data_IF_176322980775
#
_entry.id   IF_176322980775
#
_cell.length_a   1.000
_cell.length_b   1.000
_cell.length_c   1.000
_cell.angle_alpha   90.00
_cell.angle_beta   90.00
_cell.angle_gamma   90.00
#
_symmetry.space_group_name_H-M   'P 1'
#
loop_
_entity.id
_entity.type
_entity.pdbx_description
1 polymer ?
#
# COMPACT_ATOMS: atom_id res chain seq x y z
N UNK A 1 -46.58 -28.15 -41.19
CA UNK A 1 -45.19 -28.62 -41.51
C UNK A 1 -44.55 -28.20 -42.49
N UNK A 2 -43.73 -27.11 -42.10
CA UNK A 2 -42.92 -26.59 -41.46
C UNK A 2 -41.81 -25.74 -41.93
N UNK A 3 -41.83 -24.31 -40.82
CA UNK A 3 -40.72 -23.64 -40.13
C UNK A 3 -39.89 -22.54 -41.50
N UNK A 4 -40.60 -21.16 -41.21
CA UNK A 4 -39.94 -19.83 -41.17
C UNK A 4 -38.98 -20.07 -40.38
N UNK A 5 -37.69 -19.81 -41.47
CA UNK A 5 -36.34 -19.22 -40.78
C UNK A 5 -36.36 -17.70 -41.21
N UNK A 6 -36.33 -17.21 -39.91
CA UNK A 6 -35.59 -15.83 -39.71
C UNK A 6 -34.46 -15.86 -39.15
N UNK A 7 -33.69 -15.14 -40.08
CA UNK A 7 -31.56 -14.60 -39.83
C UNK A 7 -32.12 -13.86 -38.57
N UNK A 8 -31.67 -13.92 -38.16
CA UNK A 8 -31.43 -13.24 -36.40
C UNK A 8 -29.92 -12.93 -36.74
N UNK A 9 -29.83 -11.72 -37.22
CA UNK A 9 -28.61 -11.34 -37.08
C UNK A 9 -28.39 -11.16 -35.64
N UNK A 10 -27.53 -12.24 -34.91
CA UNK A 10 -26.99 -12.20 -33.55
C UNK A 10 -26.13 -11.39 -33.47
N UNK A 11 -26.23 -10.17 -32.79
CA UNK A 11 -25.10 -9.19 -33.12
C UNK A 11 -24.45 -9.55 -31.57
N UNK A 12 -23.43 -10.50 -31.50
CA UNK A 12 -22.43 -10.82 -30.45
C UNK A 12 -22.09 -9.53 -29.52
N UNK A 13 -22.51 -8.85 -28.71
CA UNK A 13 -21.77 -7.99 -28.07
C UNK A 13 -20.82 -8.75 -27.35
N UNK A 14 -19.31 -8.77 -28.32
CA UNK A 14 -18.64 -9.77 -27.01
C UNK A 14 -18.00 -8.22 -26.33
N UNK A 15 -18.87 -8.76 -24.99
CA UNK A 15 -17.96 -7.95 -23.85
C UNK A 15 -16.36 -7.82 -23.46
N UNK A 16 -15.67 -7.46 -24.58
CA UNK A 16 -14.10 -7.81 -24.30
C UNK A 16 -13.89 -7.73 -22.55
N UNK A 17 -13.85 -8.67 -22.04
CA UNK A 17 -12.95 -8.49 -20.65
C UNK A 17 -12.29 -7.41 -20.17
N UNK A 18 -12.62 -6.35 -19.79
CA UNK A 18 -11.78 -4.99 -19.51
C UNK A 18 -10.11 -5.69 -18.95
N UNK A 19 -9.31 -5.11 -20.18
CA UNK A 19 -7.84 -5.79 -20.17
C UNK A 19 -7.80 -4.85 -18.87
N UNK A 20 -7.49 -4.86 -17.57
CA UNK A 20 -6.54 -4.55 -16.73
C UNK A 20 -5.37 -3.78 -16.91
N UNK A 21 -6.00 -2.49 -16.98
CA UNK A 21 -5.12 -1.79 -16.84
C UNK A 21 -3.45 -1.96 -16.40
N UNK A 22 -2.44 -1.90 -17.34
CA UNK A 22 -1.22 -1.92 -16.57
C UNK A 22 -0.54 -0.91 -15.70
N UNK A 23 0.09 -0.99 -14.65
CA UNK A 23 0.89 0.20 -14.33
C UNK A 23 1.75 1.56 -15.00
N UNK A 24 1.56 0.77 -16.15
CA UNK A 24 2.52 1.58 -17.35
C UNK A 24 1.52 2.33 -18.18
N UNK A 25 0.08 1.63 -18.31
CA UNK A 25 -0.57 2.38 -19.18
C UNK A 25 -1.54 3.35 -18.12
N UNK A 26 -1.30 3.12 -17.11
CA UNK A 26 -2.07 4.44 -16.58
C UNK A 26 -0.77 5.60 -16.31
N UNK A 27 0.29 5.31 -15.92
CA UNK A 27 1.13 6.27 -16.56
C UNK A 27 1.40 7.06 -17.63
N UNK A 28 1.18 6.61 -18.71
CA UNK A 28 0.92 6.77 -20.04
C UNK A 28 -0.28 8.09 -20.01
N UNK A 29 -1.51 7.36 -19.44
CA UNK A 29 -2.58 8.28 -19.40
C UNK A 29 -2.40 9.40 -18.36
N UNK A 30 -1.95 9.17 -17.17
CA UNK A 30 -1.76 10.17 -15.82
C UNK A 30 -0.81 11.13 -16.86
N UNK A 31 0.51 11.37 -17.65
CA UNK A 31 1.47 11.95 -17.84
C UNK A 31 0.45 12.69 -19.84
N UNK A 32 -0.39 12.16 -20.24
CA UNK A 32 -1.24 13.11 -20.99
C UNK A 32 -2.31 13.82 -20.38
N UNK A 33 -2.77 13.45 -19.31
CA UNK A 33 -3.35 14.37 -18.27
C UNK A 33 -3.06 15.96 -18.25
N UNK A 34 -1.54 15.36 -17.07
CA UNK A 34 -0.72 16.35 -16.76
C UNK A 34 -0.34 17.26 -17.69
N UNK A 35 0.44 17.02 -19.01
CA UNK A 35 0.53 18.06 -20.09
C UNK A 35 -0.61 18.71 -20.49
N UNK A 36 -1.88 17.79 -20.94
CA UNK A 36 -2.64 18.97 -20.86
C UNK A 36 -3.12 19.88 -19.78
N UNK A 37 -3.11 19.52 -18.62
CA UNK A 37 -3.15 20.50 -17.73
C UNK A 37 -2.09 21.84 -18.03
N UNK A 38 -0.45 21.27 -17.83
CA UNK A 38 0.03 22.37 -18.15
C UNK A 38 0.00 23.12 -19.24
N UNK A 39 -0.49 22.98 -20.18
CA UNK A 39 -0.63 23.55 -21.07
C UNK A 39 -1.74 24.61 -20.81
N UNK A 40 -2.86 24.23 -19.85
CA UNK A 40 -4.24 24.73 -20.10
C UNK A 40 -5.00 24.48 -20.98
N UNK A 41 -4.71 23.33 -21.70
CA UNK A 41 -5.81 22.84 -22.65
C UNK A 41 -6.83 21.88 -21.91
N UNK A 42 -7.52 22.80 -21.01
CA UNK A 42 -9.20 22.30 -20.18
C UNK A 42 -9.57 21.56 -20.69
N UNK A 43 -10.56 21.27 -22.43
CA UNK A 43 -11.09 20.33 -22.61
C UNK A 43 -10.33 19.29 -22.83
N UNK A 44 -9.14 19.42 -23.27
CA UNK A 44 -8.07 17.50 -23.39
C UNK A 44 -7.89 17.37 -21.83
N UNK A 45 -7.54 18.00 -21.16
CA UNK A 45 -7.19 17.58 -19.62
C UNK A 45 -8.43 16.94 -18.88
N UNK A 46 -9.95 17.37 -19.22
CA UNK A 46 -11.13 16.61 -18.84
C UNK A 46 -11.00 15.22 -19.29
N UNK A 47 -11.08 15.10 -20.80
CA UNK A 47 -10.44 14.33 -21.82
C UNK A 47 -10.11 13.09 -21.45
N UNK A 48 -8.90 13.59 -21.05
CA UNK A 48 -7.68 12.53 -20.83
C UNK A 48 -7.94 12.24 -19.14
N UNK A 49 -8.73 12.79 -17.95
CA UNK A 49 -8.74 12.68 -16.83
C UNK A 49 -9.70 12.01 -16.72
N UNK A 50 -10.89 11.68 -17.57
CA UNK A 50 -11.96 10.52 -17.92
C UNK A 50 -11.24 9.33 -18.21
N UNK A 51 -10.71 8.78 -18.85
CA UNK A 51 -9.68 7.61 -19.47
C UNK A 51 -8.96 7.04 -18.16
N UNK A 52 -7.80 8.16 -17.45
CA UNK A 52 -7.37 7.81 -16.16
C UNK A 52 -8.55 7.46 -15.38
N UNK A 53 -9.79 8.11 -14.93
CA UNK A 53 -10.77 7.13 -13.64
C UNK A 53 -11.64 6.36 -14.47
N UNK A 54 -11.43 5.97 -15.92
CA UNK A 54 -11.95 4.72 -16.59
C UNK A 54 -11.17 3.25 -16.26
N UNK A 55 -10.03 3.50 -16.05
CA UNK A 55 -8.56 2.86 -15.93
C UNK A 55 -8.41 2.50 -14.54
N UNK A 56 -8.42 3.35 -13.50
CA UNK A 56 -8.46 3.37 -12.59
C UNK A 56 -9.11 4.19 -11.67
N UNK A 57 -10.23 3.76 -11.14
CA UNK A 57 -11.11 4.40 -10.33
C UNK A 57 -10.93 4.88 -8.74
N UNK A 58 -9.88 5.51 -8.42
CA UNK A 58 -8.76 5.95 -7.11
C UNK A 58 -9.07 7.17 -6.55
N UNK A 59 -8.93 7.38 -5.53
CA UNK A 59 -9.25 8.38 -5.07
C UNK A 59 -8.83 9.86 -5.65
N UNK A 60 -7.49 9.59 -5.46
CA UNK A 60 -7.00 11.04 -6.30
C UNK A 60 -7.38 11.06 -8.15
N UNK A 61 -7.78 10.18 -8.43
CA UNK A 61 -8.36 10.62 -9.68
C UNK A 61 -9.30 10.70 -9.62
N UNK A 62 -10.62 10.55 -9.06
CA UNK A 62 -11.54 11.00 -8.84
C UNK A 62 -11.84 12.42 -8.51
N UNK A 63 -10.97 12.95 -7.47
CA UNK A 63 -10.71 14.74 -7.31
C UNK A 63 -9.92 15.20 -8.33
N UNK A 64 -9.16 14.76 -9.42
CA UNK A 64 -8.66 14.98 -10.47
C UNK A 64 -9.05 15.44 -11.57
N UNK A 65 -10.61 14.55 -11.75
CA UNK A 65 -11.47 14.48 -12.32
C UNK A 65 -12.85 15.98 -11.90
N UNK A 66 -12.67 15.97 -10.78
CA UNK A 66 -13.12 17.36 -10.23
C UNK A 66 -12.92 18.74 -11.11
N UNK A 67 -11.76 18.53 -10.38
CA UNK A 67 -10.61 19.56 -10.99
C UNK A 67 -10.97 20.14 -12.02
N UNK A 68 -10.50 18.88 -13.30
CA UNK A 68 -10.28 19.05 -14.81
C UNK A 68 -11.69 19.57 -15.38
N UNK A 69 -12.74 18.71 -14.84
CA UNK A 69 -14.18 19.20 -15.28
C UNK A 69 -14.86 21.11 -14.91
N UNK A 70 -14.07 21.73 -13.56
CA UNK A 70 -14.38 22.35 -13.14
C UNK A 70 -13.60 23.36 -14.40
N UNK A 71 -12.48 23.04 -14.43
CA UNK A 71 -11.64 23.83 -15.06
C UNK A 71 -12.15 24.04 -16.80
N UNK A 72 -12.67 23.09 -17.02
CA UNK A 72 -13.50 22.77 -18.16
C UNK A 72 -14.88 23.26 -18.31
N UNK A 73 -15.28 24.26 -16.93
CA UNK A 73 -16.42 25.02 -17.32
C UNK A 73 -18.19 23.89 -17.08
N UNK A 74 -17.68 21.99 -17.20
CA UNK A 74 -18.16 21.36 -16.40
C UNK A 74 -18.81 21.68 -15.48
N UNK A 75 -19.75 22.49 -14.44
CA UNK A 75 -19.97 22.47 -13.15
C UNK A 75 -20.27 20.93 -13.00
N UNK A 76 -21.33 20.56 -13.80
CA UNK A 76 -22.50 19.09 -12.99
C UNK A 76 -21.40 18.18 -13.32
N UNK A 77 -20.65 17.72 -14.34
CA UNK A 77 -19.44 16.58 -14.01
C UNK A 77 -18.58 16.65 -12.82
N UNK A 78 -18.03 18.10 -12.54
CA UNK A 78 -17.04 18.27 -11.65
C UNK A 78 -18.20 17.90 -10.45
N UNK A 79 -19.17 18.85 -9.78
CA UNK A 79 -19.81 18.10 -8.54
C UNK A 79 -20.08 17.04 -8.23
N UNK A 80 -20.54 16.08 -9.15
CA UNK A 80 -20.80 14.72 -9.56
C UNK A 80 -19.01 13.68 -8.67
N UNK A 81 -18.26 14.16 -10.09
CA UNK A 81 -16.85 14.01 -9.38
C UNK A 81 -16.20 14.06 -7.95
N UNK A 82 -16.45 15.18 -7.52
CA UNK A 82 -16.28 15.57 -6.54
C UNK A 82 -17.08 15.03 -4.87
N UNK A 83 -18.38 14.57 -5.52
CA UNK A 83 -19.40 14.00 -4.64
C UNK A 83 -18.59 12.53 -4.77
N UNK A 84 -17.98 11.89 -6.06
CA UNK A 84 -17.49 10.49 -6.21
C UNK A 84 -16.44 10.68 -5.20
N UNK A 85 -15.62 11.24 -4.99
CA UNK A 85 -14.43 11.70 -4.14
C UNK A 85 -14.56 11.27 -2.68
N UNK A 86 -16.01 12.64 -2.11
CA UNK A 86 -16.17 12.57 -1.14
C UNK A 86 -16.89 11.24 -0.51
N UNK A 87 -17.14 10.38 -1.46
CA UNK A 87 -17.72 8.76 -0.91
C UNK A 87 -16.50 8.01 -0.44
N UNK A 88 -15.20 8.90 -1.01
CA UNK A 88 -13.90 7.44 -0.25
C UNK A 88 -13.17 7.72 1.21
N UNK A 89 -14.32 8.29 1.70
CA UNK A 89 -13.77 8.69 3.32
C UNK A 89 -12.56 8.97 3.70
N UNK A 90 -11.95 9.95 2.84
CA UNK A 90 -10.78 10.45 2.93
C UNK A 90 -10.65 12.14 2.75
N UNK A 91 -9.49 12.62 3.28
CA UNK A 91 -9.42 14.10 3.03
C UNK A 91 -8.53 14.68 1.84
N UNK A 92 -8.92 15.89 1.44
CA UNK A 92 -8.19 17.05 0.52
C UNK A 92 -8.37 17.88 0.58
N UNK A 93 -7.74 18.89 0.67
CA UNK A 93 -8.52 20.57 0.90
C UNK A 93 -8.95 21.57 -0.07
N UNK A 94 -10.11 20.47 -0.56
CA UNK A 94 -10.79 20.84 -1.65
C UNK A 94 -11.26 22.58 -1.58
N UNK A 95 -11.85 22.94 -0.54
CA UNK A 95 -12.06 24.03 -0.06
C UNK A 95 -11.47 25.32 -0.95
N UNK A 96 -9.79 25.27 -0.60
CA UNK A 96 -8.75 25.87 -0.92
C UNK A 96 -8.10 26.22 -2.42
N UNK A 97 -9.15 24.76 -2.96
CA UNK A 97 -7.81 24.85 -4.32
C UNK A 97 -9.29 25.69 -5.50
N UNK A 98 -7.51 26.32 -5.70
CA UNK A 98 -8.08 27.19 -7.37
C UNK A 98 -9.02 26.03 -8.18
N UNK A 99 -8.75 25.20 -8.66
CA UNK A 99 -9.10 24.77 -9.51
C UNK A 99 -11.00 24.69 -9.40
N UNK A 100 -11.20 24.42 -8.10
CA UNK A 100 -12.70 23.93 -7.56
C UNK A 100 -13.40 25.43 -8.18
N UNK A 101 -12.44 26.65 -8.09
CA UNK A 101 -13.01 27.93 -7.36
C UNK A 101 -14.75 28.19 -8.44
N UNK A 102 -15.14 27.66 -9.82
CA UNK A 102 -16.15 27.79 -10.69
C UNK A 102 -17.55 27.08 -9.79
N UNK A 103 -17.37 26.63 -8.82
CA UNK A 103 -17.92 25.41 -7.79
C UNK A 103 -18.55 26.22 -6.67
N UNK A 104 -17.69 27.32 -5.85
CA UNK A 104 -18.11 28.35 -5.26
C UNK A 104 -19.62 28.33 -5.09
N UNK A 105 -20.31 28.32 -3.74
CA UNK A 105 -21.71 29.06 -3.83
C UNK A 105 -22.87 27.61 -4.10
N UNK A 106 -22.03 26.76 -5.05
CA UNK A 106 -23.37 25.62 -5.36
C UNK A 106 -23.74 24.68 -4.20
N UNK A 107 -25.04 24.64 -3.35
CA UNK A 107 -25.17 23.92 -2.43
C UNK A 107 -24.61 22.06 -2.53
N UNK A 108 -24.64 21.51 -3.51
CA UNK A 108 -24.07 20.57 -4.40
C UNK A 108 -22.62 20.33 -3.60
N UNK A 109 -21.76 21.57 -3.77
CA UNK A 109 -20.55 21.54 -3.83
C UNK A 109 -19.85 21.80 -2.03
N UNK A 110 -20.67 23.10 -1.14
CA UNK A 110 -20.87 22.72 0.44
C UNK A 110 -21.01 21.13 0.61
N UNK A 111 -22.51 20.75 -0.09
CA UNK A 111 -22.47 19.40 0.95
C UNK A 111 -21.09 18.25 0.62
N UNK A 112 -20.79 18.63 -0.10
CA UNK A 112 -19.35 17.62 -0.67
C UNK A 112 -18.25 18.33 0.27
N UNK A 113 -17.84 19.18 0.22
CA UNK A 113 -17.23 20.06 1.55
C UNK A 113 -16.75 19.75 2.85
N UNK A 114 -18.33 19.56 3.14
CA UNK A 114 -18.86 18.91 4.41
C UNK A 114 -18.51 17.53 5.05
N UNK A 115 -18.82 16.70 3.81
CA UNK A 115 -18.80 15.41 3.52
C UNK A 115 -17.05 15.21 3.63
N UNK A 116 -16.09 15.66 3.05
CA UNK A 116 -14.78 16.01 2.91
C UNK A 116 -14.11 16.14 4.20
N UNK A 117 -14.29 17.18 4.95
CA UNK A 117 -14.38 18.00 6.33
C UNK A 117 -14.45 16.26 7.31
N UNK A 118 -15.69 16.11 7.59
CA UNK A 118 -16.26 14.91 8.11
C UNK A 118 -15.59 13.71 8.01
N UNK A 119 -14.22 13.39 7.00
CA UNK A 119 -13.68 12.31 6.76
C UNK A 119 -12.44 12.63 7.67
N UNK A 120 -11.87 13.94 8.05
CA UNK A 120 -11.06 13.33 9.23
C UNK A 120 -11.01 13.22 10.24
N UNK A 121 -12.58 12.82 10.56
CA UNK A 121 -12.74 12.64 12.21
C UNK A 121 -11.97 11.47 12.02
N UNK A 122 -11.46 11.23 13.71
CA UNK A 122 -10.88 10.16 13.99
C UNK A 122 -11.94 8.80 14.40
N UNK A 123 -11.92 7.53 14.21
CA UNK A 123 -12.91 6.77 14.52
C UNK A 123 -12.18 5.35 14.98
N UNK A 124 -12.61 5.13 15.93
CA UNK A 124 -11.97 3.49 16.96
C UNK A 124 -10.78 4.28 17.59
N UNK A 125 -10.37 2.95 18.35
CA UNK A 125 -9.03 3.33 19.19
C UNK A 125 -8.60 1.93 19.03
N UNK A 126 -7.43 1.76 19.33
CA UNK A 126 -6.66 0.47 19.44
C UNK A 126 -6.04 0.36 20.76
N UNK A 127 -5.44 -0.53 21.26
CA UNK A 127 -4.69 -0.75 22.58
C UNK A 127 -3.48 -0.96 22.05
N UNK A 128 -2.42 0.18 22.98
CA UNK A 128 -1.19 0.00 22.90
C UNK A 128 -0.37 -1.09 23.46
N UNK A 129 0.16 -1.67 23.16
CA UNK A 129 1.07 -2.98 23.99
C UNK A 129 2.07 -2.96 24.33
N UNK A 130 3.11 -2.17 23.70
CA UNK A 130 4.26 -1.50 23.90
C UNK A 130 4.75 -0.34 23.26
N UNK A 131 5.96 0.25 23.99
CA UNK A 131 6.33 1.58 23.39
C UNK A 131 8.12 1.13 23.31
N UNK A 132 8.90 1.37 22.69
CA UNK A 132 10.00 1.34 22.04
C UNK A 132 10.72 2.08 23.50
N UNK A 133 11.98 1.87 23.75
CA UNK A 133 12.73 2.61 23.90
C UNK A 133 13.75 3.37 23.87
N UNK A 134 13.56 3.88 22.83
CA UNK A 134 14.21 4.39 21.55
C UNK A 134 13.20 5.35 20.75
N UNK A 135 13.73 6.49 20.62
CA UNK A 135 13.04 7.18 19.45
C UNK A 135 13.49 7.60 18.42
N UNK A 136 14.94 7.62 18.25
CA UNK A 136 15.60 8.05 17.04
C UNK A 136 15.73 6.63 15.63
N UNK A 137 14.88 5.62 16.28
CA UNK A 137 14.33 4.46 15.44
C UNK A 137 13.92 5.06 14.36
N UNK A 138 13.33 4.50 13.08
CA UNK A 138 12.50 4.75 11.76
C UNK A 138 12.00 2.89 11.64
N UNK A 139 10.86 2.29 12.48
CA UNK A 139 10.98 1.12 11.82
C UNK A 139 9.62 1.23 11.71
N UNK A 140 10.17 -0.17 10.08
CA UNK A 140 9.44 -0.26 8.99
C UNK A 140 8.03 -1.45 9.40
N UNK A 141 8.75 -2.35 9.89
CA UNK A 141 8.40 -3.90 10.17
C UNK A 141 8.62 -4.77 11.28
N UNK A 142 7.75 -5.40 11.34
CA UNK A 142 7.37 -6.22 12.69
C UNK A 142 7.69 -7.75 12.53
N UNK A 143 8.65 -8.56 13.08
CA UNK A 143 8.61 -10.27 13.22
C UNK A 143 8.13 -10.60 14.70
N UNK A 144 7.76 -11.62 14.71
CA UNK A 144 7.58 -12.51 16.21
C UNK A 144 8.10 -14.16 16.34
N UNK A 145 9.35 -14.39 17.37
CA UNK A 145 8.90 -15.59 17.74
C UNK A 145 8.79 -16.02 19.42
N UNK A 146 7.54 -17.07 19.39
CA UNK A 146 7.33 -16.72 21.05
C UNK A 146 7.52 -15.59 21.64
N UNK A 147 7.96 -14.73 22.95
CA UNK A 147 7.73 -14.08 23.02
C UNK A 147 8.55 -11.99 22.95
N UNK A 148 9.21 -12.51 21.45
CA UNK A 148 10.57 -11.72 21.18
C UNK A 148 10.07 -11.06 19.92
N UNK A 149 10.32 -9.97 19.86
CA UNK A 149 10.21 -9.04 18.69
C UNK A 149 11.32 -8.66 18.06
N UNK A 150 11.45 -8.94 16.41
CA UNK A 150 12.08 -8.41 15.60
C UNK A 150 11.36 -7.36 15.28
N UNK A 151 12.73 -6.14 14.97
CA UNK A 151 12.38 -4.80 14.83
C UNK A 151 12.94 -4.14 13.87
N UNK A 152 12.70 -3.67 12.05
CA UNK A 152 13.48 -3.20 11.30
C UNK A 152 13.73 -2.07 11.60
N UNK A 153 15.32 -1.05 11.76
CA UNK A 153 15.06 -0.04 10.92
C UNK A 153 16.34 0.68 10.70
N UNK A 154 15.07 1.64 9.20
CA UNK A 154 15.51 2.16 7.98
C UNK A 154 16.57 3.03 8.58
N UNK A 155 16.62 3.79 9.06
CA UNK A 155 17.47 4.55 9.56
C UNK A 155 18.51 4.36 10.32
N UNK A 156 18.55 3.08 11.21
CA UNK A 156 20.02 2.98 11.90
C UNK A 156 20.79 1.36 10.78
N UNK A 157 20.22 0.87 10.24
CA UNK A 157 20.27 -0.06 8.90
C UNK A 157 20.53 -1.49 10.11
N UNK A 158 19.59 -1.72 10.40
CA UNK A 158 19.78 -2.83 11.97
C UNK A 158 18.33 -3.43 11.92
N UNK A 159 18.66 -4.74 12.25
CA UNK A 159 17.54 -5.30 13.24
C UNK A 159 17.74 -5.00 14.84
N UNK A 160 16.68 -4.88 15.42
CA UNK A 160 16.99 -5.11 16.85
C UNK A 160 15.55 -5.68 17.00
N UNK A 161 15.99 -6.85 18.40
CA UNK A 161 15.44 -7.60 19.05
C UNK A 161 14.82 -6.90 20.40
N UNK A 162 13.01 -6.50 20.74
CA UNK A 162 12.89 -6.46 21.80
C UNK A 162 12.22 -7.77 22.59
N UNK A 163 12.71 -8.34 23.80
CA UNK A 163 12.51 -8.80 24.51
C UNK A 163 12.57 -8.46 25.89
N UNK A 164 11.53 -9.00 26.96
CA UNK A 164 11.41 -8.35 28.20
C UNK A 164 11.56 -6.92 28.24
N UNK A 165 11.28 -6.25 27.43
CA UNK A 165 11.34 -4.90 27.59
C UNK A 165 12.82 -3.99 27.43
N UNK A 166 13.90 -4.90 27.00
CA UNK A 166 15.31 -4.90 26.59
C UNK A 166 15.26 -4.98 25.04
N UNK A 167 15.78 -3.51 24.45
CA UNK A 167 15.71 -3.51 22.93
C UNK A 167 17.50 -3.80 22.60
N UNK A 168 17.43 -4.66 21.64
CA UNK A 168 19.59 -5.13 21.60
C UNK A 168 19.71 -4.58 20.31
N UNK A 169 20.48 -4.56 19.63
CA UNK A 169 21.10 -4.67 17.91
C UNK A 169 21.34 -6.06 18.19
N UNK A 170 20.54 -6.56 17.10
CA UNK A 170 20.48 -8.25 16.53
C UNK A 170 21.41 -8.15 15.46
N UNK A 171 21.30 -7.12 14.53
CA UNK A 171 22.21 -7.47 13.55
C UNK A 171 22.00 -5.84 12.77
N UNK A 172 23.25 -6.39 11.73
CA UNK A 172 23.24 -4.70 10.89
C UNK A 172 23.25 -5.62 9.13
N UNK A 173 22.44 -4.48 8.67
CA UNK A 173 21.88 -4.40 7.18
C UNK A 173 22.90 -3.27 6.71
N UNK A 174 23.88 -4.21 5.56
CA UNK A 174 23.95 -3.34 4.31
C UNK A 174 23.42 -1.77 3.92
N UNK A 175 22.23 -1.76 4.42
CA UNK A 175 21.66 -0.16 3.59
C UNK A 175 19.87 -0.37 4.59
N UNK A 176 19.55 0.27 4.45
CA UNK A 176 18.04 0.42 5.52
C UNK A 176 17.49 -0.65 5.45
N UNK A 177 16.85 -1.14 6.57
CA UNK A 177 16.54 -2.50 7.05
C UNK A 177 14.79 -2.20 6.72
N UNK A 178 14.17 -2.97 5.94
CA UNK A 178 12.68 -2.63 5.42
C UNK A 178 11.54 -3.68 5.74
N UNK A 179 11.05 -4.60 5.17
CA UNK A 179 10.05 -5.70 5.32
C UNK A 179 11.00 -7.12 5.87
N UNK A 180 10.26 -7.58 7.00
CA UNK A 180 10.91 -8.92 7.17
C UNK A 180 9.76 -10.08 7.39
N UNK A 181 10.08 -10.99 7.44
CA UNK A 181 9.49 -12.47 8.00
C UNK A 181 9.92 -13.32 8.85
N UNK A 182 9.49 -13.93 10.02
CA UNK A 182 10.53 -15.10 10.55
C UNK A 182 9.84 -16.56 10.08
N UNK A 183 10.25 -17.27 9.60
CA UNK A 183 10.56 -18.80 9.19
C UNK A 183 10.46 -19.50 10.00
N UNK A 184 9.72 -19.95 10.82
CA UNK A 184 10.19 -20.62 12.46
C UNK A 184 10.56 -21.74 12.63
N UNK A 185 10.26 -22.81 11.45
CA UNK A 185 10.98 -24.29 10.78
C UNK A 185 12.00 -23.96 11.04
N UNK A 186 13.00 -23.21 10.44
CA UNK A 186 14.49 -22.76 10.35
C UNK A 186 15.12 -22.33 10.83
N UNK A 187 14.78 -21.30 12.01
CA UNK A 187 14.53 -19.95 12.91
C UNK A 187 15.47 -19.04 11.96
N UNK A 188 15.23 -18.70 10.79
CA UNK A 188 15.39 -17.79 9.81
C UNK A 188 14.41 -16.90 9.75
N UNK A 189 15.30 -15.22 9.84
CA UNK A 189 14.54 -13.85 9.90
C UNK A 189 14.74 -13.58 8.03
N UNK A 190 14.23 -13.52 7.36
CA UNK A 190 13.81 -12.90 6.31
C UNK A 190 14.02 -11.57 6.23
N UNK A 191 14.54 -10.70 5.70
CA UNK A 191 15.09 -9.15 6.11
C UNK A 191 15.24 -8.59 3.96
N UNK A 192 14.30 -7.83 3.91
CA UNK A 192 15.15 -6.67 2.58
C UNK A 192 15.47 -5.71 3.06
N UNK A 193 16.78 -5.11 2.43
CA UNK A 193 17.31 -4.12 2.68
C UNK A 193 17.73 -3.48 1.30
N UNK A 194 17.70 -1.93 1.18
CA UNK A 194 17.74 -0.99 -0.07
C UNK A 194 18.38 -0.14 0.25
N UNK A 195 19.43 0.66 -0.15
CA UNK A 195 19.73 2.12 -0.35
C UNK A 195 18.82 3.15 -0.33
N UNK A 196 18.81 3.96 0.70
CA UNK A 196 17.56 5.10 0.98
C UNK A 196 18.05 6.17 1.75
N UNK A 197 18.01 7.51 1.14
CA UNK A 197 18.43 8.70 1.54
C UNK A 197 18.16 8.94 3.13
N UNK A 198 17.03 8.27 3.87
CA UNK A 198 16.47 7.97 5.05
C UNK A 198 17.85 7.42 6.24
N UNK A 199 18.20 6.34 5.35
CA UNK A 199 19.47 5.55 6.50
C UNK A 199 20.59 6.76 7.25
N UNK A 200 21.05 6.61 7.87
CA UNK A 200 22.42 7.00 8.72
C UNK A 200 23.48 6.37 7.44
N UNK A 201 24.02 7.11 7.35
CA UNK A 201 26.04 7.10 6.65
C UNK A 201 25.53 6.47 4.58
N UNK A 202 24.48 7.32 4.48
CA UNK A 202 23.96 6.86 3.04
C UNK A 202 25.05 7.23 2.13
N UNK A 203 25.39 6.02 1.32
CA UNK A 203 26.12 6.79 0.06
C UNK A 203 25.67 6.67 -0.98
N UNK A 204 25.56 7.94 -2.21
CA UNK A 204 24.83 7.98 -3.08
C UNK A 204 25.10 7.07 -3.99
N UNK A 205 26.45 6.37 -4.04
CA UNK A 205 26.77 5.18 -5.33
C UNK A 205 26.00 3.72 -4.77
N UNK A 206 25.18 3.73 -4.38
CA UNK A 206 24.77 2.46 -3.53
C UNK A 206 22.77 3.21 -3.97
N UNK A 207 22.10 3.74 -4.21
CA UNK A 207 21.14 4.23 -4.73
C UNK A 207 20.76 3.23 -5.76
N UNK A 208 19.59 3.26 -5.52
CA UNK A 208 18.91 1.61 -6.39
C UNK A 208 19.49 0.45 -6.35
N UNK A 209 20.43 -0.23 -4.94
CA UNK A 209 20.99 -1.34 -4.72
C UNK A 209 19.76 -2.01 -3.56
N UNK A 210 19.76 -3.29 -3.72
CA UNK A 210 18.57 -3.89 -2.62
C UNK A 210 19.17 -5.32 -2.70
N UNK A 211 18.86 -5.88 -1.51
CA UNK A 211 19.20 -7.31 -1.35
C UNK A 211 18.20 -7.92 -0.49
N UNK A 212 18.17 -9.81 -0.29
CA UNK A 212 17.20 -10.11 0.82
C UNK A 212 18.30 -10.92 1.88
N UNK A 213 18.29 -10.43 2.77
CA UNK A 213 19.22 -11.04 4.38
C UNK A 213 18.44 -12.44 4.67
N UNK A 214 18.86 -13.67 4.83
CA UNK A 214 18.82 -14.75 5.55
C UNK A 214 19.56 -14.71 6.71
N UNK A 215 19.09 -14.24 8.30
CA UNK A 215 19.45 -13.82 9.23
C UNK A 215 19.51 -14.82 10.40
N UNK A 216 19.82 -15.63 11.26
CA UNK A 216 19.58 -16.33 12.27
C UNK A 216 19.04 -15.85 13.38
N UNK A 217 17.64 -15.86 13.73
CA UNK A 217 16.96 -15.06 14.61
C UNK A 217 17.29 -15.49 16.06
N UNK A 218 18.30 -15.87 16.27
CA UNK A 218 19.16 -16.42 17.87
C UNK A 218 20.22 -15.71 17.85
N UNK A 219 20.91 -15.63 16.68
CA UNK A 219 22.13 -15.42 16.90
C UNK A 219 22.07 -13.86 16.32
N UNK A 220 21.99 -13.09 15.19
CA UNK A 220 21.83 -12.22 14.35
C UNK A 220 22.92 -12.62 13.02
N UNK A 221 23.71 -13.73 13.15
CA UNK A 221 24.37 -14.16 12.28
C UNK A 221 23.54 -14.58 10.48
N UNK A 222 23.82 -13.50 9.74
CA UNK A 222 23.42 -13.19 8.07
C UNK A 222 24.13 -14.90 7.83
N UNK A 223 23.53 -15.91 7.07
CA UNK A 223 23.39 -16.92 6.75
C UNK A 223 23.19 -16.65 5.01
N UNK A 224 22.78 -16.23 4.35
CA UNK A 224 23.16 -15.76 3.15
C UNK A 224 22.37 -14.64 3.04
N UNK A 225 22.87 -14.10 1.51
CA UNK A 225 22.31 -12.51 0.93
C UNK A 225 21.96 -12.95 -0.59
N UNK A 226 21.09 -12.15 -0.84
CA UNK A 226 20.47 -12.41 -2.75
C UNK A 226 20.55 -11.00 -2.76
N UNK A 227 21.11 -10.72 -3.79
CA UNK A 227 21.52 -9.41 -4.36
C UNK A 227 20.05 -9.31 -5.52
N UNK A 228 19.55 -7.87 -5.25
CA UNK A 228 18.50 -7.55 -6.50
C UNK A 228 19.01 -8.10 -8.06
N UNK A 229 18.49 -8.75 -8.59
CA UNK A 229 18.68 -8.82 -10.29
C UNK A 229 18.07 -7.75 -11.31
N UNK A 230 18.01 -6.67 -10.28
CA UNK A 230 17.70 -5.28 -10.63
C UNK A 230 18.04 -3.67 -9.89
N UNK A 231 17.68 -2.81 -10.67
CA UNK A 231 17.98 -1.64 -10.11
C UNK A 231 16.62 -1.50 -9.01
N UNK A 232 16.10 -1.18 -7.86
CA UNK A 232 14.88 -0.52 -7.08
C UNK A 232 15.00 -0.83 -5.63
N UNK A 233 13.98 -1.19 -4.91
CA UNK A 233 14.08 -0.96 -3.63
C UNK A 233 13.19 -2.65 -3.39
N UNK A 234 13.98 -3.26 -3.18
CA UNK A 234 13.30 -4.29 -2.50
C UNK A 234 12.84 -4.26 -0.98
N UNK A 235 11.37 -3.65 -1.31
CA UNK A 235 11.18 -3.26 0.30
C UNK A 235 10.25 -3.87 1.26
N UNK A 236 8.94 -4.68 1.05
CA UNK A 236 8.65 -5.90 1.67
C UNK A 236 8.98 -6.55 1.07
N UNK A 237 8.73 -8.10 2.43
CA UNK A 237 8.55 -9.48 1.58
C UNK A 237 7.49 -10.42 2.82
N UNK A 238 6.98 -11.23 2.64
CA UNK A 238 6.44 -11.97 3.45
C UNK A 238 6.68 -14.06 2.87
N UNK A 239 6.90 -15.02 3.99
CA UNK A 239 7.87 -16.28 3.48
C UNK A 239 6.27 -16.97 3.44
N UNK A 240 6.59 -18.08 2.62
CA UNK A 240 5.39 -18.92 2.65
C UNK A 240 6.19 -19.66 2.18
N UNK A 241 5.60 -21.11 2.55
CA UNK A 241 6.33 -22.65 2.04
C UNK A 241 7.89 -22.66 1.82
N UNK A 242 8.76 -22.42 2.66
CA UNK A 242 9.85 -22.04 2.62
C UNK A 242 10.49 -20.91 1.35
N UNK A 243 9.52 -20.09 0.62
CA UNK A 243 9.81 -19.20 -0.07
C UNK A 243 9.96 -17.66 0.55
N UNK A 244 9.89 -16.66 0.13
CA UNK A 244 10.39 -15.46 0.37
C UNK A 244 9.64 -15.08 -1.04
N UNK A 245 8.17 -14.39 -0.90
CA UNK A 245 7.63 -13.16 -2.16
C UNK A 245 7.96 -12.13 -1.37
N UNK A 246 8.60 -11.49 -2.48
CA UNK A 246 8.98 -9.53 -1.98
C UNK A 246 9.25 -9.08 -3.05
N UNK A 247 8.62 -7.36 -2.72
CA UNK A 247 8.15 -6.36 -3.62
C UNK A 247 9.28 -5.54 -3.87
N UNK A 248 8.88 -4.82 -4.94
CA UNK A 248 10.04 -3.88 -5.27
C UNK A 248 9.33 -2.65 -5.04
N UNK A 249 9.40 -1.91 -4.64
CA UNK A 249 8.28 -0.33 -4.25
C UNK A 249 8.69 0.35 -5.14
N UNK A 250 9.44 0.70 -5.89
CA UNK A 250 10.27 1.32 -6.92
C UNK A 250 10.31 0.93 -8.32
N UNK A 251 10.83 -0.57 -8.39
CA UNK A 251 10.76 -1.01 -10.03
C UNK A 251 9.45 -1.51 -10.03
N UNK A 252 8.73 -1.77 -9.55
CA UNK A 252 7.09 -2.46 -10.12
C UNK A 252 7.02 -3.56 -9.57
N UNK A 253 8.63 -4.72 -9.53
CA UNK A 253 8.27 -6.28 -9.34
C UNK A 253 7.65 -6.88 -8.03
N UNK A 254 7.30 -7.98 -8.37
CA UNK A 254 6.85 -8.56 -7.51
C UNK A 254 7.77 -10.16 -7.88
N UNK A 255 8.40 -11.13 -6.72
CA UNK A 255 9.35 -11.65 -6.96
C UNK A 255 9.18 -13.31 -5.87
N UNK A 256 9.46 -13.87 -6.32
CA UNK A 256 9.77 -15.36 -5.30
C UNK A 256 10.78 -15.74 -5.34
N UNK A 257 11.35 -15.56 -4.07
CA UNK A 257 12.94 -15.79 -3.84
C UNK A 257 12.92 -17.33 -2.88
N UNK A 258 13.71 -18.07 -3.61
CA UNK A 258 14.55 -19.22 -2.61
C UNK A 258 15.81 -19.42 -3.22
N UNK A 259 16.63 -20.46 -2.16
CA UNK A 259 18.07 -20.64 -2.37
C UNK A 259 18.97 -21.35 -3.80
N UNK A 260 17.98 -20.72 -4.58
CA UNK A 260 17.84 -20.60 -6.18
C UNK A 260 18.27 -19.65 -6.58
N UNK A 261 17.99 -18.37 -6.32
CA UNK A 261 17.78 -17.01 -6.73
C UNK A 261 16.30 -16.45 -6.97
N UNK A 262 16.51 -15.50 -7.95
CA UNK A 262 14.92 -15.05 -8.20
C UNK A 262 14.59 -14.90 -9.01
N UNK A 263 13.04 -15.49 -8.85
CA UNK A 263 11.88 -15.95 -9.61
C UNK A 263 11.13 -14.39 -10.22
N UNK A 264 11.34 -13.84 -10.95
CA UNK A 264 9.94 -12.38 -11.20
C UNK A 264 8.73 -13.14 -11.68
N UNK A 265 7.68 -12.94 -10.56
CA UNK A 265 6.39 -13.27 -10.76
C UNK A 265 6.02 -12.35 -11.95
N UNK A 266 5.85 -11.17 -11.60
CA UNK A 266 4.99 -9.79 -12.74
C UNK A 266 5.94 -8.45 -12.36
N UNK A 267 5.71 -8.26 -13.44
CA UNK A 267 5.86 -6.31 -13.47
C UNK A 267 5.14 -5.38 -13.64
N UNK A 268 3.70 -5.75 -13.58
CA UNK A 268 2.45 -4.98 -13.43
C UNK A 268 2.24 -3.90 -12.92
N UNK A 269 2.84 -4.00 -11.45
CA UNK A 269 3.09 -3.03 -10.53
C UNK A 269 3.50 -1.69 -10.47
N UNK A 270 2.65 -0.53 -10.13
CA UNK A 270 3.55 0.63 -9.58
C UNK A 270 4.59 0.48 -8.50
N UNK A 271 3.66 0.05 -7.61
CA UNK A 271 4.49 0.41 -6.37
C UNK A 271 3.67 -0.77 -5.21
N UNK A 272 4.52 -2.13 -5.59
CA UNK A 272 3.84 -2.94 -4.84
C UNK A 272 4.19 -3.44 -3.39
N UNK A 273 3.37 -3.44 -2.06
CA UNK A 273 3.70 -3.18 -0.77
C UNK A 273 3.60 -4.96 -0.35
N UNK A 274 3.71 -4.89 0.97
CA UNK A 274 3.69 -6.24 1.67
C UNK A 274 2.68 -7.28 1.53
N UNK A 275 3.03 -8.39 0.80
CA UNK A 275 2.40 -8.72 0.04
C UNK A 275 1.78 -10.25 1.03
N UNK A 276 0.08 -10.97 0.76
CA UNK A 276 -0.23 -11.83 1.54
C UNK A 276 -0.53 -13.30 0.39
N UNK A 277 -1.00 -14.32 1.31
CA UNK A 277 -1.21 -15.68 0.54
C UNK A 277 -2.37 -16.31 0.75
N UNK A 278 -3.73 -16.00 0.11
CA UNK A 278 -4.82 -16.15 0.17
C UNK A 278 -5.67 -17.37 -1.29
N UNK A 279 -5.80 -18.81 -0.69
CA UNK A 279 -6.44 -19.48 -1.11
C UNK A 279 -5.11 -20.17 -2.57
N UNK A 280 -4.14 -19.76 -2.11
CA UNK A 280 -2.99 -20.40 -3.06
C UNK A 280 -2.75 -19.54 -3.91
N UNK A 281 -3.04 -18.09 -3.83
CA UNK A 281 -2.79 -16.99 -4.54
C UNK A 281 -2.05 -15.66 -4.24
N UNK A 282 -1.14 -14.87 -4.43
CA UNK A 282 -0.41 -14.03 -3.97
C UNK A 282 -1.69 -12.44 -3.85
N UNK A 283 -2.04 -12.29 -2.95
CA UNK A 283 -2.33 -10.97 -2.62
C UNK A 283 -1.06 -9.78 -2.74
N UNK A 284 -1.27 -8.83 -3.25
CA UNK A 284 -0.29 -8.13 -3.66
C UNK A 284 -1.00 -6.19 -3.41
N UNK A 285 -0.95 -5.55 -2.47
CA UNK A 285 -1.11 -4.06 -2.48
C UNK A 285 -0.01 -3.64 -3.10
N UNK A 286 -0.45 -2.57 -4.06
CA UNK A 286 -0.29 -1.68 -4.90
C UNK A 286 -0.23 -0.15 -4.22
N UNK A 287 0.79 0.49 -3.61
CA UNK A 287 0.38 2.11 -3.05
C UNK A 287 -0.29 2.83 -3.81
N UNK A 288 0.17 2.45 -5.29
CA UNK A 288 -0.78 3.71 -6.46
C UNK A 288 -2.22 2.94 -6.53
N UNK A 289 -2.37 1.98 -6.69
CA UNK A 289 -3.07 1.57 -8.12
C UNK A 289 -3.95 0.78 -7.33
N UNK A 290 -4.01 -0.10 -5.80
CA UNK A 290 -5.10 -0.80 -5.08
C UNK A 290 -4.13 -1.79 -4.43
N UNK A 291 -5.43 -2.72 -4.10
CA UNK A 291 -5.07 -4.20 -3.81
C UNK A 291 -5.50 -5.44 -5.16
N UNK A 292 -4.14 -5.71 -5.31
CA UNK A 292 -4.44 -7.32 -6.74
C UNK A 292 -4.05 -8.52 -6.08
N UNK A 293 -4.94 -9.53 -7.15
CA UNK A 293 -4.66 -11.09 -7.07
C UNK A 293 -3.65 -11.18 -7.86
N UNK A 294 -2.37 -12.21 -7.32
CA UNK A 294 -1.34 -12.28 -8.62
C UNK A 294 -1.48 -13.80 -8.42
N UNK A 295 -2.17 -14.54 -9.45
CA UNK A 295 -2.31 -16.50 -9.96
C UNK A 295 -0.63 -16.38 -9.83
N UNK A 296 -0.34 -17.50 -9.34
CA UNK A 296 1.31 -18.02 -9.17
C UNK A 296 1.58 -19.13 -10.43
N UNK A 297 0.93 -19.50 -10.73
CA UNK A 297 0.85 -20.36 -11.97
C UNK A 297 0.72 -19.96 -13.36
N UNK A 298 -0.53 -19.00 -13.62
CA UNK A 298 -0.60 -18.09 -14.82
C UNK A 298 0.03 -16.56 -14.95
N UNK A 299 0.53 -16.21 -13.48
CA UNK A 299 1.20 -15.46 -13.67
C UNK A 299 0.56 -13.74 -13.94
N UNK A 300 -1.01 -13.92 -13.58
CA UNK A 300 -1.66 -13.30 -14.53
C UNK A 300 -2.56 -12.31 -13.05
N UNK A 301 -2.27 -10.70 -12.98
CA UNK A 301 -2.82 -9.58 -12.10
C UNK A 301 -3.99 -9.25 -12.39
N UNK A 302 -5.18 -9.73 -11.42
CA UNK A 302 -5.98 -9.10 -11.48
C UNK A 302 -6.40 -8.36 -10.16
N UNK A 303 -6.71 -7.07 -10.59
CA UNK A 303 -7.34 -5.89 -9.64
C UNK A 303 -8.49 -6.19 -8.89
N UNK A 304 -8.62 -5.83 -7.21
CA UNK A 304 -9.71 -6.33 -7.11
C UNK A 304 -10.83 -4.74 -6.91
N UNK A 305 -12.11 -4.77 -6.62
CA UNK A 305 -12.59 -4.09 -6.54
C UNK A 305 -12.83 -2.96 -5.18
N UNK A 306 -12.58 -1.90 -4.94
CA UNK A 306 -12.50 -1.07 -3.65
C UNK A 306 -14.37 -1.37 -3.61
N UNK A 307 -14.29 -1.35 -1.70
CA UNK A 307 -15.83 -1.11 -1.23
C UNK A 307 -15.87 -0.02 -0.97
N UNK A 308 -17.32 0.56 -1.20
CA UNK A 308 -17.86 1.89 -1.06
C UNK A 308 -17.10 2.49 0.63
N UNK A 309 -16.28 3.60 0.66
CA UNK A 309 -16.11 4.06 1.35
C UNK A 309 -14.35 3.61 1.89
N UNK A 310 -13.87 2.29 1.66
CA UNK A 310 -12.76 1.82 1.65
C UNK A 310 -12.35 1.74 0.39
N UNK A 311 -11.39 3.29 0.26
CA UNK A 311 -10.09 2.53 -1.24
C UNK A 311 -9.39 2.06 -0.77
N UNK A 312 -8.64 1.45 -2.26
CA UNK A 312 -7.63 0.21 -1.86
C UNK A 312 -6.29 0.86 -2.25
N UNK A 313 -6.44 2.02 -2.72
CA UNK A 313 -4.39 3.31 -2.71
C UNK A 313 -3.75 3.06 -1.02
N UNK A 314 -2.99 3.21 -1.30
CA UNK A 314 -2.09 3.58 -0.04
C UNK A 314 -1.65 2.35 1.28
N UNK A 315 -2.42 1.34 0.71
CA UNK A 315 -1.96 0.63 1.80
C UNK A 315 -0.94 -0.17 1.26
N UNK A 316 0.49 -0.41 2.39
CA UNK A 316 1.56 -0.37 3.35
C UNK A 316 1.69 -1.75 3.80
N UNK A 317 1.26 -2.01 4.83
CA UNK A 317 1.02 -3.35 5.50
C UNK A 317 -0.32 -4.09 5.59
N UNK A 318 0.41 -5.63 5.23
CA UNK A 318 -0.96 -6.13 5.50
C UNK A 318 -0.88 -7.15 6.22
N UNK A 319 -1.82 -8.11 6.92
CA UNK A 319 -1.75 -9.78 7.54
C UNK A 319 -2.69 -9.95 7.45
N UNK A 320 -2.50 -11.47 7.44
CA UNK A 320 -4.08 -12.10 6.92
C UNK A 320 -4.06 -13.36 7.71
N UNK A 321 -5.49 -13.04 8.52
CA UNK A 321 -6.12 -13.94 9.45
C UNK A 321 -7.08 -15.06 8.67
N UNK A 322 -6.97 -16.10 8.50
CA UNK A 322 -8.37 -16.73 7.90
C UNK A 322 -8.39 -16.76 6.04
N UNK A 323 -9.62 -15.57 6.73
CA UNK A 323 -10.58 -15.00 5.17
C UNK A 323 -10.35 -13.05 5.65
N UNK A 324 -9.87 -13.05 6.88
CA UNK A 324 -9.98 -11.30 6.83
C UNK A 324 -8.39 -11.03 6.40
N UNK A 325 -7.87 -10.16 5.73
CA UNK A 325 -7.25 -9.54 5.10
C UNK A 325 -6.99 -8.02 5.59
N UNK A 326 -6.16 -8.08 6.97
CA UNK A 326 -5.84 -6.43 7.77
C UNK A 326 -4.99 -5.94 7.09
N UNK A 327 -5.08 -4.80 6.61
CA UNK A 327 -4.52 -3.48 5.77
C UNK A 327 -4.30 -2.02 6.70
N UNK A 328 -2.85 -1.59 6.67
CA UNK A 328 -2.39 -0.55 7.29
C UNK A 328 -2.61 0.52 5.96
N UNK A 329 -3.29 1.51 6.30
CA UNK A 329 -2.71 2.79 5.21
C UNK A 329 -2.54 3.87 5.86
N UNK A 330 -1.29 3.98 4.74
CA UNK A 330 -0.93 5.39 5.16
C UNK A 330 -0.31 6.25 3.95
N UNK A 331 -1.09 6.32 2.31
CA UNK A 331 -1.07 6.90 2.02
C UNK A 331 -2.24 7.66 1.77
N UNK A 332 -3.31 7.68 2.80
CA UNK A 332 -4.76 8.53 3.38
C UNK A 332 -4.58 9.46 4.75
N UNK A 333 -5.14 10.31 3.81
CA UNK A 333 -5.31 11.22 5.25
C UNK A 333 -6.66 11.63 5.80
N UNK A 334 -7.49 10.56 6.84
CA UNK A 334 -6.60 10.53 7.79
C UNK A 334 -5.99 8.85 7.59
N UNK A 335 -4.69 8.38 8.07
CA UNK A 335 -3.99 7.38 8.21
C UNK A 335 -5.12 6.10 8.76
N UNK A 336 -5.18 4.96 8.28
CA UNK A 336 -6.19 4.23 9.19
C UNK A 336 -5.86 2.62 8.97
N UNK A 337 -6.43 1.43 9.73
CA UNK A 337 -6.52 0.05 9.88
C UNK A 337 -7.54 -0.24 9.71
N UNK A 338 -7.76 -1.32 8.55
CA UNK A 338 -8.89 -1.78 7.96
C UNK A 338 -8.94 -3.68 7.98
N UNK A 339 -10.08 -3.83 8.52
CA UNK A 339 -10.40 -5.42 7.54
C UNK A 339 -11.65 -5.98 6.79
N UNK A 340 -10.96 -6.45 5.82
CA UNK A 340 -11.28 -6.63 4.29
C UNK A 340 -11.53 -8.25 4.50
N UNK A 341 -13.14 -9.06 4.77
CA UNK A 341 -13.30 -10.05 4.60
C UNK A 341 -13.45 -10.40 3.21
N UNK A 342 -12.52 -11.27 2.67
CA UNK A 342 -12.21 -12.47 1.24
C UNK A 342 -13.51 -13.52 1.14
N UNK A 343 -13.78 -13.36 0.06
CA UNK A 343 -14.49 -14.95 -0.52
C UNK A 343 -13.35 -16.33 -0.63
N UNK A 344 -13.73 -17.59 -1.33
CA UNK A 344 -12.54 -18.00 -1.83
C UNK A 344 -12.41 -17.78 -3.44
N UNK A 345 -12.82 -16.69 -4.01
CA UNK A 345 -12.45 -16.38 -5.04
C UNK A 345 -11.49 -14.49 -5.24
N UNK A 346 -10.83 -14.48 -3.60
CA UNK A 346 -10.65 -13.19 -3.19
C UNK A 346 -11.60 -12.19 -3.92
N UNK A 347 -12.64 -12.10 -3.54
CA UNK A 347 -13.65 -10.94 -3.79
C UNK A 347 -13.43 -10.41 -2.33
N UNK A 348 -13.61 -9.21 -2.18
CA UNK A 348 -13.78 -8.39 -0.86
C UNK A 348 -15.03 -8.56 -0.79
N UNK A 349 -15.78 -9.33 0.31
CA UNK A 349 -17.38 -8.87 0.36
C UNK A 349 -17.78 -8.53 2.07
N UNK A 350 -17.00 -7.78 2.62
CA UNK A 350 -17.29 -7.25 3.90
C UNK A 350 -15.82 -6.02 4.12
N UNK A 351 -15.89 -4.87 4.19
CA UNK A 351 -14.92 -3.69 4.77
C UNK A 351 -15.48 -3.11 6.19
N UNK A 352 -14.77 -3.11 7.51
CA UNK A 352 -14.85 -2.93 8.70
C UNK A 352 -13.22 -2.15 9.17
N UNK A 353 -13.85 -1.05 9.50
CA UNK A 353 -12.39 -0.22 10.34
C UNK A 353 -11.95 -0.55 11.47
N UNK A 354 -11.26 -0.87 11.69
CA UNK A 354 -10.17 -1.29 12.97
C UNK A 354 -9.85 0.13 13.36
N UNK A 355 -9.45 1.44 12.99
CA UNK A 355 -8.88 2.29 13.40
C UNK A 355 -8.90 3.49 12.34
N UNK A 356 -8.98 5.17 12.33
CA UNK A 356 -8.85 6.07 11.88
C UNK A 356 -8.54 6.78 12.34
N UNK A 357 -7.28 7.78 12.21
CA UNK A 357 -6.52 9.12 12.30
C UNK A 357 -6.82 8.71 14.35
N UNK A 358 -6.64 10.02 15.46
CA UNK A 358 -6.35 10.09 16.32
C UNK A 358 -5.03 9.72 16.79
N UNK A 359 -4.98 8.78 17.50
CA UNK A 359 -3.76 7.70 18.57
C UNK A 359 -3.24 6.80 17.16
N UNK A 360 -3.33 6.90 16.07
CA UNK A 360 -2.39 6.27 15.07
C UNK A 360 -2.26 6.92 14.54
N UNK A 361 -0.61 8.05 14.81
CA UNK A 361 0.50 8.25 13.86
C UNK A 361 0.94 7.52 13.18
N UNK A 362 1.40 7.76 11.56
CA UNK A 362 2.54 7.09 11.19
C UNK A 362 2.68 5.49 11.19
N UNK A 363 1.44 4.49 10.84
CA UNK A 363 1.54 3.45 10.94
C UNK A 363 2.06 2.58 10.03
N UNK A 364 2.67 1.74 9.79
CA UNK A 364 3.33 0.77 8.62
C UNK A 364 2.89 -0.11 8.72
N UNK A 365 3.72 -1.64 8.93
CA UNK A 365 3.49 -2.70 8.96
C UNK A 365 3.04 -3.81 10.13
N UNK A 366 2.13 -4.90 9.21
CA UNK A 366 1.55 -5.30 10.61
C UNK A 366 2.28 -6.87 10.69
N UNK A 367 1.63 -7.84 11.54
CA UNK A 367 1.47 -9.24 11.84
C UNK A 367 0.24 -9.47 12.50
N UNK A 368 0.14 -11.30 11.90
CA UNK A 368 -1.05 -12.16 12.54
C UNK A 368 0.28 -12.85 13.69
N UNK A 369 -0.33 -12.79 15.22
CA UNK A 369 0.13 -13.25 15.91
C UNK A 369 -0.28 -13.50 17.41
N UNK A 370 -0.10 -14.91 17.61
CA UNK A 370 -1.18 -15.16 19.19
C UNK A 370 -2.77 -15.03 18.93
N UNK A 371 -3.56 -14.77 18.00
CA UNK A 371 -4.75 -14.36 18.23
C UNK A 371 -4.94 -13.09 18.13
N UNK A 372 -4.17 -12.41 18.10
CA UNK A 372 -3.98 -10.91 17.18
C UNK A 372 -3.50 -10.31 16.19
N UNK A 373 -4.20 -9.17 15.75
CA UNK A 373 -3.34 -8.60 14.99
C UNK A 373 -2.35 -7.56 15.60
N UNK A 374 -1.70 -7.16 15.21
CA UNK A 374 0.16 -6.46 16.00
C UNK A 374 0.43 -5.61 14.43
N UNK A 375 0.21 -4.28 15.07
CA UNK A 375 0.94 -3.45 13.91
C UNK A 375 1.52 -2.23 14.45
N UNK A 376 2.38 -1.35 13.67
CA UNK A 376 3.35 -0.37 14.27
C UNK A 376 2.53 1.11 14.15
N UNK A 377 2.65 1.70 15.11
CA UNK A 377 2.35 3.56 14.61
C UNK A 377 3.25 3.72 15.95
N UNK A 378 3.12 5.39 15.56
CA UNK A 378 4.45 6.01 14.88
C UNK A 378 5.81 5.67 14.78
N UNK A 379 6.22 5.15 13.62
CA UNK A 379 7.35 3.98 12.64
C UNK A 379 8.32 5.16 12.74
N UNK A 380 8.31 6.63 13.16
CA UNK A 380 9.25 7.54 12.81
C UNK A 380 9.70 8.28 11.63
N UNK A 381 8.82 8.27 10.30
CA UNK A 381 8.71 8.76 9.54
C UNK A 381 8.77 10.24 9.95
N UNK A 382 8.04 10.84 10.11
CA UNK A 382 7.63 12.02 10.85
C UNK A 382 8.74 12.76 11.29
N UNK A 383 9.95 12.33 11.58
CA UNK A 383 11.14 12.16 12.14
C UNK A 383 12.09 13.42 11.16
N UNK A 384 11.23 12.75 9.47
CA UNK A 384 12.68 13.45 8.46
C UNK A 384 11.83 14.43 7.78
N UNK A 385 12.64 15.91 7.95
CA UNK A 385 11.93 17.02 7.34
C UNK A 385 13.51 17.68 7.10
N UNK A 386 12.98 18.78 6.29
CA UNK A 386 14.34 19.74 5.50
C UNK A 386 15.58 19.67 6.13
N UNK A 387 15.65 19.79 7.33
CA UNK A 387 16.66 19.74 8.15
C UNK A 387 17.19 18.98 8.93
N UNK A 388 17.09 17.53 8.23
CA UNK A 388 17.66 16.35 8.52
C UNK A 388 16.36 15.88 9.86
N UNK A 389 16.92 14.67 10.00
CA UNK A 389 16.19 14.03 11.27
C UNK A 389 16.01 14.31 12.65
N UNK A 390 14.61 14.74 13.02
CA UNK A 390 14.15 15.00 14.53
C UNK A 390 13.74 13.85 15.06
N UNK A 391 13.94 13.45 16.04
CA UNK A 391 13.24 12.20 16.49
C UNK A 391 12.18 12.49 17.82
N UNK A 392 10.95 12.44 17.06
CA UNK A 392 9.70 12.07 17.71
C UNK A 392 9.64 11.52 18.98
N UNK A 393 7.89 11.19 19.09
CA UNK A 393 7.83 10.24 20.10
C UNK A 393 8.23 8.69 19.94
N UNK A 394 8.47 7.79 20.61
CA UNK A 394 9.01 6.43 20.22
C UNK A 394 8.51 5.79 19.53
N UNK A 395 8.40 4.87 18.78
CA UNK A 395 7.29 3.94 18.24
C UNK A 395 6.83 2.84 18.76
N UNK A 396 5.42 2.59 18.41
CA UNK A 396 4.54 1.82 19.51
C UNK A 396 4.28 0.65 18.56
N UNK A 397 4.38 -0.49 19.38
CA UNK A 397 3.40 -1.80 18.81
C UNK A 397 1.53 -1.88 19.32
N UNK A 398 0.95 -1.56 18.77
CA UNK A 398 -0.62 -1.74 18.79
C UNK A 398 -1.16 -3.25 18.64
N UNK A 399 -2.33 -3.72 19.30
CA UNK A 399 -2.38 -5.27 19.49
C UNK A 399 -4.07 -4.93 19.83
N UNK A 400 -4.53 -5.51 18.52
CA UNK A 400 -6.07 -5.86 18.46
C UNK A 400 -6.54 -7.07 18.54
N UNK A 401 -6.86 -8.15 19.85
CA UNK A 401 -7.23 -9.44 19.56
C UNK A 401 -8.27 -9.80 18.14
N UNK A 402 -7.84 -10.77 17.60
CA UNK A 402 -8.87 -11.01 16.69
C UNK A 402 -10.23 -11.62 17.31
N UNK A 403 -11.60 -11.66 16.77
CA UNK A 403 -13.03 -11.56 17.11
C UNK A 403 -13.20 -13.18 16.26
#
# INVERSE_FOLDING_TARGET
>A
MEKILAVAALALFLCRPAVATTARELRELRGSAFKAYQGKDWPAFFEAQKRVVQAARIPRELYQLACAAALAGDKSAALRALEDFADQDTFLDAANDGDLASLRGEPRYEKALRRIAYSRAARGTTPTAAELPRADLVVEDLARSGQDWFLSSVRKRAIFKLSRGSLIELARTPWAALGMALEPATNTLWVTTAALDEEEDHDKADQGRSAILEIDAATGAVKARHDSPAKGALADLRVFDGAAYASDGFGGGVYRVTSKGFEKLSDDFASPQTPAMHGGELLVPDYTLGLAVLDLGTRKVRWLEAPKGFPLTGIDGTALAGDDLYIVQNGLDPVRVVKLTLDRRNRIVKAALVQKGGDLPDPTHAVIHDGALWFIARSGWQGFGKNGFQPGPPPLLKRVPLR
#
